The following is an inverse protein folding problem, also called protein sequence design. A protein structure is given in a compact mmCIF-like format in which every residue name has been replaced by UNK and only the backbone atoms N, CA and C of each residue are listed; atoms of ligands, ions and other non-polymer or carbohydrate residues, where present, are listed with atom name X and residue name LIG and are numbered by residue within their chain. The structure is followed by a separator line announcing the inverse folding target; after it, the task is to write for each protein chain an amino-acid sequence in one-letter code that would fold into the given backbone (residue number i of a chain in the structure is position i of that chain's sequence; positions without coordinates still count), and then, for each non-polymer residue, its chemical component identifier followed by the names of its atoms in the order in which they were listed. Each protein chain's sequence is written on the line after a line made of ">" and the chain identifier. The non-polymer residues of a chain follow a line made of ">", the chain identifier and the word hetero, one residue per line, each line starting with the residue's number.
data_IF_006828605619
#
_entry.id   IF_006828605619
#
_cell.length_a   1.000
_cell.length_b   1.000
_cell.length_c   1.000
_cell.angle_alpha   90.00
_cell.angle_beta   90.00
_cell.angle_gamma   90.00
#
_symmetry.space_group_name_H-M   'P 1'
#
loop_
_entity.id
_entity.type
_entity.pdbx_description
1 polymer ?
#
# COMPACT_ATOMS: atom_id res chain seq x y z
N UNK A 1 -37.78 0.38 14.51
CA UNK A 1 -36.93 0.04 12.48
C UNK A 1 -37.13 -1.13 13.02
N UNK A 2 -37.81 -2.07 11.71
CA UNK A 2 -37.73 -3.49 11.61
C UNK A 2 -36.25 -3.57 10.98
N UNK A 3 -35.74 -4.99 10.90
CA UNK A 3 -34.45 -5.03 9.76
C UNK A 3 -34.05 -4.75 8.49
N UNK A 4 -35.21 -5.14 8.00
CA UNK A 4 -35.41 -4.54 6.50
C UNK A 4 -35.36 -3.07 6.29
N UNK A 5 -35.77 -2.40 7.10
CA UNK A 5 -35.46 -1.05 7.01
C UNK A 5 -34.21 -0.39 7.16
N UNK A 6 -33.65 -1.13 8.44
CA UNK A 6 -32.13 -1.00 8.80
C UNK A 6 -30.95 -1.28 7.80
N UNK A 7 -31.74 -2.72 7.04
CA UNK A 7 -30.86 -2.77 6.16
C UNK A 7 -30.86 -2.01 4.61
N UNK A 8 -31.89 -1.94 4.21
CA UNK A 8 -32.30 -0.77 3.26
C UNK A 8 -31.45 0.54 3.62
N UNK A 9 -31.53 0.98 4.97
CA UNK A 9 -31.15 2.28 5.29
C UNK A 9 -29.44 2.03 4.75
N UNK A 10 -28.60 0.79 5.54
CA UNK A 10 -27.28 0.72 5.61
C UNK A 10 -26.77 0.19 4.03
N UNK A 11 -27.36 -0.52 3.32
CA UNK A 11 -27.10 -0.49 1.95
C UNK A 11 -27.47 0.89 0.87
N UNK A 12 -27.85 1.68 1.05
CA UNK A 12 -27.96 2.96 0.77
C UNK A 12 -26.66 3.96 0.98
N UNK A 13 -26.37 3.91 2.35
CA UNK A 13 -24.98 4.62 2.79
C UNK A 13 -24.05 4.08 2.33
N UNK A 14 -23.98 2.76 1.77
CA UNK A 14 -22.87 1.87 1.15
C UNK A 14 -22.63 2.38 -0.20
N UNK A 15 -23.72 2.40 -0.80
CA UNK A 15 -23.62 2.98 -2.46
C UNK A 15 -23.16 4.20 -2.59
N UNK A 16 -24.01 5.24 -1.62
CA UNK A 16 -23.19 6.52 -1.32
C UNK A 16 -22.10 6.67 -1.24
N UNK A 17 -21.40 5.58 -0.29
CA UNK A 17 -19.94 5.34 -0.22
C UNK A 17 -19.25 5.38 -0.90
N UNK A 18 -19.62 3.95 -1.86
CA UNK A 18 -19.33 3.60 -3.54
C UNK A 18 -19.19 5.07 -4.65
N UNK A 19 -20.15 5.54 -4.51
CA UNK A 19 -20.67 6.50 -5.37
C UNK A 19 -19.21 8.07 -5.37
N UNK A 20 -19.51 7.86 -4.11
CA UNK A 20 -18.39 9.22 -3.59
C UNK A 20 -16.84 8.85 -3.89
N UNK A 21 -16.94 7.87 -3.24
CA UNK A 21 -15.16 6.87 -3.96
C UNK A 21 -14.80 7.10 -5.21
N UNK A 22 -15.47 6.49 -6.33
CA UNK A 22 -15.63 6.26 -7.82
C UNK A 22 -15.68 7.74 -8.50
N UNK A 23 -16.22 8.51 -7.57
CA UNK A 23 -16.74 10.06 -8.02
C UNK A 23 -17.44 10.17 -9.17
N UNK A 24 -18.72 9.14 -9.46
CA UNK A 24 -19.78 9.37 -9.46
C UNK A 24 -21.05 9.46 -9.68
N UNK A 25 -22.10 9.76 -10.56
CA UNK A 25 -23.12 10.53 -10.19
C UNK A 25 -23.94 9.33 -9.33
N UNK A 26 -25.06 9.74 -8.57
CA UNK A 26 -26.06 9.07 -7.69
C UNK A 26 -27.07 8.37 -8.55
N UNK A 27 -26.97 8.54 -9.77
CA UNK A 27 -27.78 7.37 -11.12
C UNK A 27 -27.21 6.58 -11.08
N UNK A 28 -25.81 5.58 -10.65
CA UNK A 28 -25.29 4.13 -11.12
C UNK A 28 -26.16 3.37 -9.44
N UNK A 29 -26.46 2.45 -10.06
CA UNK A 29 -26.96 1.49 -8.60
C UNK A 29 -25.40 -0.04 -8.46
N UNK A 30 -25.48 -0.30 -7.55
CA UNK A 30 -24.22 -0.61 -7.41
C UNK A 30 -23.53 -1.80 -8.26
N UNK A 31 -24.98 -2.45 -9.28
CA UNK A 31 -23.80 -3.34 -9.99
C UNK A 31 -23.09 -2.48 -11.15
N UNK A 32 -23.26 -1.17 -11.21
CA UNK A 32 -22.74 -0.82 -12.39
C UNK A 32 -21.30 -0.13 -11.11
N UNK A 33 -21.10 0.33 -10.15
CA UNK A 33 -20.55 0.58 -9.36
C UNK A 33 -19.32 -0.29 -9.22
N UNK A 34 -19.89 -1.78 -8.82
CA UNK A 34 -18.82 -2.60 -9.44
C UNK A 34 -18.12 -2.63 -10.16
N UNK A 35 -18.53 -2.67 -11.66
CA UNK A 35 -18.10 -3.06 -12.58
C UNK A 35 -16.97 -1.44 -13.36
N UNK A 36 -18.02 -0.38 -12.99
CA UNK A 36 -16.65 1.05 -12.93
C UNK A 36 -15.46 0.54 -12.02
N UNK A 37 -15.58 0.19 -10.91
CA UNK A 37 -14.28 -0.33 -9.74
C UNK A 37 -13.48 -1.12 -10.27
N UNK A 38 -13.95 -2.21 -11.15
CA UNK A 38 -13.18 -2.86 -11.71
C UNK A 38 -12.11 -2.74 -12.96
N UNK A 39 -13.03 -1.56 -13.65
CA UNK A 39 -12.32 -1.42 -14.84
C UNK A 39 -11.73 -0.27 -14.21
N UNK A 40 -11.26 0.62 -13.35
CA UNK A 40 -10.48 2.02 -12.61
C UNK A 40 -9.84 1.02 -11.78
N UNK A 41 -9.78 -0.38 -11.51
CA UNK A 41 -9.10 -1.21 -10.81
C UNK A 41 -8.93 -0.42 -9.17
N UNK A 42 -9.96 -0.20 -8.43
CA UNK A 42 -10.19 0.41 -7.32
C UNK A 42 -9.69 -0.81 -6.41
N UNK A 43 -8.71 -1.00 -5.83
CA UNK A 43 -8.25 -1.98 -4.99
C UNK A 43 -9.38 -2.36 -3.90
N UNK A 44 -9.40 -1.33 -2.97
CA UNK A 44 -10.77 -1.65 -2.19
C UNK A 44 -11.41 -2.33 -2.18
N UNK A 45 -12.51 -1.62 -3.47
CA UNK A 45 -13.63 -2.15 -3.61
C UNK A 45 -13.38 -3.66 -4.54
N UNK A 46 -12.80 -4.27 -5.02
CA UNK A 46 -11.76 -5.32 -5.72
C UNK A 46 -11.68 -6.42 -4.72
N UNK A 47 -11.07 -5.90 -3.56
CA UNK A 47 -10.90 -6.82 -2.32
C UNK A 47 -11.99 -7.20 -2.26
N UNK A 48 -13.39 -6.76 -2.15
CA UNK A 48 -14.16 -6.71 -1.49
C UNK A 48 -15.65 -6.95 -2.63
N UNK A 49 -15.35 -7.55 -3.28
CA UNK A 49 -16.32 -7.37 -5.13
C UNK A 49 -17.44 -8.95 -4.92
N UNK A 50 -16.91 -9.94 -4.25
CA UNK A 50 -17.98 -10.69 -3.83
C UNK A 50 -18.88 -10.30 -2.85
N UNK A 51 -18.19 -10.20 -1.51
CA UNK A 51 -19.04 -9.57 -0.50
C UNK A 51 -20.20 -8.14 -1.15
N UNK A 52 -20.18 -7.61 -1.85
CA UNK A 52 -20.56 -6.63 -2.28
C UNK A 52 -21.66 -7.05 -3.77
N UNK A 53 -21.63 -8.17 -4.27
CA UNK A 53 -22.52 -8.28 -5.30
C UNK A 53 -23.53 -9.15 -5.00
N UNK A 54 -22.64 -10.23 -3.50
CA UNK A 54 -23.87 -10.31 -2.72
C UNK A 54 -24.59 -9.80 -1.95
N UNK A 55 -24.47 -8.63 -1.55
CA UNK A 55 -25.19 -7.65 -0.81
C UNK A 55 -26.31 -7.02 -2.10
N UNK A 56 -25.99 -7.29 -3.07
CA UNK A 56 -26.81 -6.34 -4.41
C UNK A 56 -27.82 -7.39 -4.76
N UNK A 57 -27.34 -8.98 -5.08
CA UNK A 57 -28.18 -9.69 -5.34
C UNK A 57 -29.20 -10.16 -4.08
N UNK A 58 -28.98 -10.35 -2.67
CA UNK A 58 -29.68 -10.06 -1.58
C UNK A 58 -30.64 -8.82 -1.54
N UNK A 59 -30.12 -7.66 -1.91
CA UNK A 59 -31.07 -6.44 -1.79
C UNK A 59 -32.24 -6.52 -2.68
N UNK A 60 -31.85 -7.09 -4.41
CA UNK A 60 -32.65 -7.58 -5.50
C UNK A 60 -33.83 -8.99 -4.65
N UNK A 61 -33.41 -9.64 -3.76
CA UNK A 61 -34.54 -10.81 -3.78
C UNK A 61 -35.32 -9.93 -2.55
N UNK A 62 -35.37 -9.20 -1.46
CA UNK A 62 -35.68 -8.51 -0.99
C UNK A 62 -36.62 -7.20 -1.18
N UNK A 63 -36.18 -6.56 -2.71
CA UNK A 63 -37.06 -5.35 -3.22
C UNK A 63 -38.15 -6.03 -4.35
N UNK A 64 -37.46 -7.04 -4.91
CA UNK A 64 -38.38 -7.15 -6.25
C UNK A 64 -39.79 -8.56 -5.67
N UNK A 65 -39.07 -9.40 -4.72
CA UNK A 65 -40.22 -10.34 -4.14
C UNK A 65 -40.81 -10.01 -3.12
N UNK A 66 -40.73 -8.77 -2.86
CA UNK A 66 -41.97 -8.22 -1.39
C UNK A 66 -42.91 -7.38 -2.29
N UNK A 67 -42.88 -7.51 -3.74
CA UNK A 67 -43.86 -6.87 -4.38
C UNK A 67 -44.85 -7.97 -5.25
N UNK A 68 -43.93 -8.90 -5.40
CA UNK A 68 -44.84 -10.02 -5.30
C UNK A 68 -46.12 -10.55 -4.12
N UNK A 69 -47.09 -10.56 -4.05
CA UNK A 69 -48.54 -10.84 -3.16
C UNK A 69 -47.95 -12.20 -1.98
N UNK A 70 -46.77 -12.69 -2.28
CA UNK A 70 -46.24 -13.85 -1.21
C UNK A 70 -46.22 -13.52 0.50
N UNK A 71 -45.69 -12.10 0.77
CA UNK A 71 -45.28 -11.92 1.94
C UNK A 71 -43.84 -11.41 2.40
N UNK A 72 -43.16 -11.57 3.38
CA UNK A 72 -41.99 -11.23 3.58
C UNK A 72 -41.00 -12.97 3.23
N UNK A 73 -40.70 -12.92 2.46
CA UNK A 73 -39.71 -14.26 1.95
C UNK A 73 -38.39 -14.35 2.68
N UNK A 74 -37.97 -13.29 3.07
CA UNK A 74 -36.19 -13.36 4.39
C UNK A 74 -36.24 -11.98 4.77
N UNK A 75 -36.00 -12.08 5.85
CA UNK A 75 -35.48 -10.96 7.03
C UNK A 75 -33.68 -10.74 7.07
N UNK A 76 -33.39 -9.52 7.07
CA UNK A 76 -31.68 -9.24 7.27
C UNK A 76 -31.63 -9.73 8.67
N UNK A 77 -30.28 -10.90 8.81
CA UNK A 77 -29.93 -11.00 10.08
C UNK A 77 -29.44 -9.00 10.47
N UNK A 78 -29.07 -9.01 11.78
CA UNK A 78 -28.20 -8.45 12.53
C UNK A 78 -26.85 -7.66 12.11
N UNK A 79 -26.33 -9.75 12.41
CA UNK A 79 -24.91 -9.48 11.37
C UNK A 79 -24.59 -9.12 10.08
N UNK A 80 -25.56 -9.40 8.96
CA UNK A 80 -25.33 -8.96 7.53
C UNK A 80 -25.48 -7.22 7.48
N UNK A 81 -26.53 -6.67 8.33
CA UNK A 81 -26.89 -4.98 8.35
C UNK A 81 -24.97 -4.72 9.18
N UNK A 82 -24.57 -4.97 9.89
CA UNK A 82 -23.14 -4.87 10.64
C UNK A 82 -22.08 -5.03 9.51
N UNK A 83 -22.44 -6.09 8.75
CA UNK A 83 -21.35 -6.16 8.04
C UNK A 83 -21.65 -5.04 6.59
N UNK A 84 -22.89 -4.99 6.31
CA UNK A 84 -22.67 -3.79 5.25
C UNK A 84 -22.05 -2.42 5.71
N UNK A 85 -22.26 -2.11 7.25
CA UNK A 85 -22.10 -0.90 8.08
C UNK A 85 -20.22 -0.80 7.98
N UNK A 86 -19.94 -2.13 8.47
CA UNK A 86 -18.15 -2.45 8.25
C UNK A 86 -17.58 -2.21 7.35
N UNK A 87 -18.11 -2.47 6.12
CA UNK A 87 -17.34 -2.17 4.23
C UNK A 87 -17.74 -0.67 4.27
N UNK A 88 -18.46 0.30 4.46
CA UNK A 88 -19.24 0.79 4.22
C UNK A 88 -17.92 2.12 5.13
N UNK A 89 -17.78 1.94 6.24
CA UNK A 89 -16.73 2.35 6.71
C UNK A 89 -15.20 1.90 6.09
N UNK A 90 -15.07 1.20 5.73
CA UNK A 90 -14.28 0.85 5.40
C UNK A 90 -13.49 1.62 4.16
N UNK A 91 -14.76 1.80 3.04
CA UNK A 91 -14.72 2.09 1.70
C UNK A 91 -14.88 3.91 1.78
N UNK A 92 -15.20 4.85 3.05
CA UNK A 92 -15.38 5.84 3.44
C UNK A 92 -13.70 6.03 3.63
N UNK A 93 -12.99 5.45 4.51
CA UNK A 93 -12.16 5.61 5.73
C UNK A 93 -10.87 5.06 5.37
N UNK A 94 -11.01 4.89 3.64
CA UNK A 94 -9.63 3.92 3.64
C UNK A 94 -8.21 4.74 4.07
N UNK A 95 -7.91 3.83 4.90
CA UNK A 95 -6.46 3.52 5.91
C UNK A 95 -5.40 3.86 4.50
N UNK A 96 -4.68 5.15 5.23
CA UNK A 96 -3.86 5.69 4.39
C UNK A 96 -2.33 5.35 4.96
N UNK A 97 -1.34 5.10 4.00
CA UNK A 97 -0.06 4.65 4.79
C UNK A 97 0.60 5.44 5.65
N UNK A 98 0.23 7.28 5.42
CA UNK A 98 1.22 7.84 6.48
C UNK A 98 0.78 7.12 7.92
N UNK A 99 -0.96 6.60 8.09
CA UNK A 99 -1.32 6.68 9.18
C UNK A 99 -0.66 5.35 10.43
N UNK A 100 0.54 4.69 9.17
CA UNK A 100 1.01 3.65 9.91
C UNK A 100 3.05 3.25 9.79
N UNK A 101 2.94 4.20 8.50
CA UNK A 101 4.35 4.14 8.03
C UNK A 101 5.60 4.96 7.83
N UNK A 102 4.81 6.40 9.06
CA UNK A 102 5.24 7.87 8.69
C UNK A 102 6.74 7.45 9.78
N UNK A 103 7.73 7.70 9.31
CA UNK A 103 8.96 7.74 10.18
C UNK A 103 10.24 8.53 9.74
N UNK A 104 11.37 8.71 10.72
CA UNK A 104 12.43 9.80 10.30
C UNK A 104 13.19 8.88 9.31
N UNK A 105 13.36 9.42 8.36
CA UNK A 105 14.44 8.10 7.40
C UNK A 105 15.66 9.14 7.03
N UNK A 106 16.59 7.87 7.31
CA UNK A 106 18.24 8.21 7.69
C UNK A 106 18.86 7.90 5.80
N UNK A 107 19.01 9.11 5.60
CA UNK A 107 19.73 9.09 4.11
C UNK A 107 21.07 9.59 4.23
N UNK A 108 22.05 9.22 2.90
CA UNK A 108 23.56 8.85 2.76
C UNK A 108 23.29 10.23 1.53
N UNK A 109 24.76 10.81 1.12
CA UNK A 109 25.14 11.47 0.09
C UNK A 109 26.12 10.32 -0.97
N UNK A 110 26.41 10.16 -1.79
CA UNK A 110 27.17 9.44 -3.16
C UNK A 110 28.61 9.69 -2.40
N UNK A 111 29.40 10.96 -2.08
CA UNK A 111 30.28 10.74 -1.41
C UNK A 111 30.67 10.49 0.27
N UNK A 112 29.73 10.62 0.68
CA UNK A 112 30.23 9.76 1.84
C UNK A 112 30.50 8.36 2.17
N UNK A 113 31.22 8.64 3.18
CA UNK A 113 32.40 7.16 3.81
C UNK A 113 31.32 5.88 3.97
N UNK A 114 31.69 5.15 3.64
CA UNK A 114 30.95 3.53 3.88
C UNK A 114 30.59 3.02 5.88
N UNK A 115 31.89 3.80 6.24
CA UNK A 115 32.18 3.28 7.92
C UNK A 115 30.73 4.43 8.61
N UNK A 116 29.81 5.60 8.19
CA UNK A 116 28.85 6.00 8.67
C UNK A 116 27.31 5.35 8.16
N UNK A 117 27.69 4.10 7.32
CA UNK A 117 26.41 3.40 6.79
C UNK A 117 26.57 2.79 7.82
N UNK A 118 27.71 2.09 7.73
CA UNK A 118 28.00 1.13 8.77
C UNK A 118 27.28 1.70 10.54
N UNK A 119 28.00 2.32 11.09
CA UNK A 119 27.19 3.06 12.30
C UNK A 119 25.87 3.40 12.23
N UNK A 120 25.12 3.35 11.34
CA UNK A 120 23.78 3.51 11.59
C UNK A 120 23.16 2.25 11.44
N UNK A 121 24.07 1.34 10.61
CA UNK A 121 23.40 0.09 10.78
C UNK A 121 23.78 -0.76 11.98
N UNK A 122 24.77 0.06 12.71
CA UNK A 122 24.96 -0.72 14.08
C UNK A 122 24.26 -0.07 15.06
N UNK A 123 23.77 1.08 15.03
CA UNK A 123 23.23 1.83 15.84
C UNK A 123 21.62 1.94 15.83
N UNK A 124 20.60 1.55 14.60
CA UNK A 124 19.75 1.20 14.24
C UNK A 124 19.35 0.63 13.50
N UNK A 125 19.61 -0.35 13.31
CA UNK A 125 19.34 -2.10 12.81
C UNK A 125 18.93 -1.94 11.61
N UNK A 126 18.70 -0.90 10.83
CA UNK A 126 18.49 -0.60 9.56
C UNK A 126 18.91 -0.83 8.43
N UNK A 127 18.78 -1.46 7.28
CA UNK A 127 19.57 -1.94 6.11
C UNK A 127 19.31 -1.71 4.76
N UNK A 128 18.85 -0.72 4.55
CA UNK A 128 18.23 0.24 3.67
C UNK A 128 18.07 1.27 3.76
N UNK A 129 19.08 2.31 2.71
CA UNK A 129 19.08 3.88 3.14
C UNK A 129 18.97 4.55 1.63
N UNK A 130 18.03 5.82 1.79
CA UNK A 130 18.08 6.45 0.23
C UNK A 130 19.40 7.27 0.36
N UNK A 131 19.80 7.32 -0.87
CA UNK A 131 21.19 7.85 -1.32
C UNK A 131 20.82 9.06 -2.38
N UNK A 132 21.77 10.52 -2.15
CA UNK A 132 21.62 11.12 -2.44
C UNK A 132 22.54 12.00 -3.39
N UNK A 133 22.25 12.40 -4.34
CA UNK A 133 23.63 13.29 -5.43
C UNK A 133 23.02 14.62 -5.53
N UNK A 134 23.50 15.78 -5.06
CA UNK A 134 23.09 16.82 -4.58
C UNK A 134 21.57 16.90 -4.90
N UNK A 135 20.56 17.78 -5.45
CA UNK A 135 19.17 17.56 -5.10
C UNK A 135 18.04 16.58 -6.18
N UNK A 136 19.26 15.08 -5.85
CA UNK A 136 18.59 14.09 -6.64
C UNK A 136 18.56 12.48 -5.43
N UNK A 137 17.45 12.10 -5.58
CA UNK A 137 17.53 10.50 -5.15
C UNK A 137 18.08 10.00 -6.25
N UNK A 138 19.23 8.60 -5.97
CA UNK A 138 20.13 8.21 -6.81
C UNK A 138 20.09 6.83 -6.63
N UNK A 139 19.53 6.11 -5.83
CA UNK A 139 19.56 5.01 -5.84
C UNK A 139 19.30 4.90 -4.18
N UNK A 140 19.09 3.51 -3.49
CA UNK A 140 19.25 3.07 -2.49
C UNK A 140 20.61 1.76 -1.87
N UNK A 141 21.05 2.40 -0.83
CA UNK A 141 22.52 1.62 -0.35
C UNK A 141 21.99 0.25 0.79
N UNK A 142 21.84 -0.71 0.19
CA UNK A 142 21.32 -2.37 1.01
C UNK A 142 22.67 -3.27 1.08
N UNK A 143 22.03 -3.60 2.70
CA UNK A 143 22.87 -4.83 3.05
C UNK A 143 23.42 -5.46 2.11
N UNK A 144 22.41 -5.83 0.98
CA UNK A 144 23.05 -6.84 0.10
C UNK A 144 24.27 -6.00 -1.46
N UNK A 145 23.94 -4.78 -1.32
CA UNK A 145 25.02 -3.92 -2.15
C UNK A 145 26.67 -3.74 -1.54
N UNK A 146 26.26 -3.97 0.03
CA UNK A 146 27.36 -3.68 1.01
C UNK A 146 27.62 -4.93 0.70
N UNK A 147 27.21 -5.94 1.19
CA UNK A 147 27.82 -7.72 0.57
C UNK A 147 28.38 -7.79 -0.50
N UNK A 148 27.99 -7.62 -1.81
CA UNK A 148 28.19 -7.42 -3.06
C UNK A 148 29.70 -7.09 -3.20
N UNK A 149 29.52 -5.64 -2.54
CA UNK A 149 30.68 -4.57 -2.95
C UNK A 149 31.62 -5.48 -2.07
N UNK A 150 31.76 -6.03 -1.17
CA UNK A 150 32.89 -6.84 -0.42
C UNK A 150 33.42 -8.01 -1.21
N UNK A 151 32.63 -8.75 -1.62
CA UNK A 151 32.52 -10.33 -2.34
C UNK A 151 33.50 -9.47 -3.64
N UNK A 152 33.44 -8.31 -4.69
CA UNK A 152 33.97 -8.10 -5.44
C UNK A 152 35.64 -7.62 -5.14
N UNK A 153 35.97 -7.50 -4.00
CA UNK A 153 37.14 -7.48 -3.68
C UNK A 153 38.05 -8.24 -2.93
N UNK A 154 37.39 -9.69 -3.09
CA UNK A 154 37.72 -10.82 -2.26
C UNK A 154 39.57 -11.13 -2.55
N UNK A 155 40.15 -10.65 -3.84
CA UNK A 155 41.04 -10.86 -4.38
C UNK A 155 42.35 -9.78 -3.92
N UNK A 156 42.00 -8.46 -2.99
CA UNK A 156 42.79 -7.64 -2.77
C UNK A 156 43.08 -7.63 -1.61
N UNK A 157 43.99 -7.56 -1.11
CA UNK A 157 44.97 -8.02 0.30
C UNK A 157 44.94 -7.15 1.44
N UNK A 158 44.59 -5.66 0.95
CA UNK A 158 44.02 -4.98 2.37
C UNK A 158 43.08 -4.10 1.76
N UNK A 159 41.52 -4.16 1.77
CA UNK A 159 40.45 -3.39 1.78
C UNK A 159 40.18 -2.52 2.81
N UNK A 160 40.63 -1.20 2.67
CA UNK A 160 40.39 -0.26 3.84
C UNK A 160 38.80 0.40 3.73
N UNK A 161 38.02 -0.60 4.60
CA UNK A 161 36.53 -0.18 4.95
C UNK A 161 36.60 2.10 4.77
N UNK A 162 37.47 2.40 5.59
CA UNK A 162 37.23 3.96 5.39
C UNK A 162 37.39 4.99 4.16
N UNK A 163 37.91 3.98 3.33
CA UNK A 163 38.28 4.88 2.40
C UNK A 163 37.36 4.84 1.08
N UNK A 164 36.20 3.67 1.98
CA UNK A 164 35.50 3.36 0.21
C UNK A 164 33.90 4.18 0.45
N UNK A 165 33.83 4.82 -0.49
CA UNK A 165 32.42 5.30 -0.91
C UNK A 165 31.43 5.19 -1.26
N UNK A 166 29.77 5.49 -0.74
CA UNK A 166 28.81 5.28 -1.05
C UNK A 166 28.99 5.17 -3.22
N UNK A 167 29.59 5.79 -3.75
CA UNK A 167 29.22 5.94 -4.92
C UNK A 167 29.80 4.84 -5.59
N UNK A 168 30.81 4.30 -4.99
CA UNK A 168 31.20 2.80 -5.46
C UNK A 168 30.56 1.36 -5.21
N UNK A 169 29.54 1.37 -3.85
CA UNK A 169 29.01 0.22 -3.47
C UNK A 169 27.70 0.16 -4.47
N UNK A 170 27.12 1.54 -4.85
CA UNK A 170 25.98 1.79 -5.92
C UNK A 170 26.85 1.40 -7.56
N UNK A 171 27.92 1.74 -7.63
CA UNK A 171 28.33 1.11 -9.13
C UNK A 171 28.31 -0.18 -9.49
N UNK A 172 28.28 -1.08 -8.27
CA UNK A 172 28.21 -2.57 -8.19
C UNK A 172 27.12 -2.36 -7.83
N UNK A 173 26.16 -2.24 -7.44
CA UNK A 173 24.59 -2.94 -6.94
C UNK A 173 23.82 -2.82 -7.94
N UNK A 174 23.41 -3.70 -8.89
CA UNK A 174 22.10 -4.08 -9.59
C UNK A 174 21.04 -3.53 -9.13
N UNK A 175 20.95 -4.30 -7.72
CA UNK A 175 19.48 -3.75 -6.66
C UNK A 175 19.65 -2.10 -6.28
N UNK A 176 20.10 -1.15 -6.63
CA UNK A 176 19.96 0.30 -6.04
C UNK A 176 19.00 0.99 -6.62
N UNK A 177 18.26 0.28 -7.42
CA UNK A 177 16.96 1.05 -8.44
C UNK A 177 15.84 -0.15 -7.93
N UNK A 178 15.96 -0.60 -6.83
CA UNK A 178 15.03 -1.70 -6.81
C UNK A 178 13.85 -1.17 -4.92
N UNK A 179 13.31 0.14 -6.50
CA UNK A 179 12.68 1.05 -5.19
C UNK A 179 11.55 1.72 -6.00
N UNK A 180 10.84 2.09 -5.16
CA UNK A 180 9.23 2.84 -6.33
C UNK A 180 9.17 4.13 -4.80
N UNK A 181 8.82 5.65 -5.63
CA UNK A 181 8.26 6.59 -4.43
C UNK A 181 7.07 6.06 -4.33
N UNK A 182 6.61 6.10 -3.38
CA UNK A 182 4.29 6.42 -3.45
C UNK A 182 3.79 7.54 -2.35
N UNK A 183 3.17 8.21 -2.96
CA UNK A 183 2.66 9.51 -1.94
C UNK A 183 2.04 8.53 -0.79
N UNK A 184 2.46 9.42 0.42
CA UNK A 184 1.96 9.01 1.30
C UNK A 184 0.98 8.89 2.19
N UNK A 185 -0.49 9.08 0.85
CA UNK A 185 -2.21 9.13 0.90
C UNK A 185 -2.13 7.82 0.33
N UNK A 186 -1.39 7.40 -0.46
CA UNK A 186 -1.38 6.06 -1.17
C UNK A 186 -2.63 4.95 -0.11
N UNK A 187 -3.56 4.31 -0.66
CA UNK A 187 -4.10 3.52 0.36
C UNK A 187 -3.73 1.89 0.51
N UNK A 188 -3.34 1.58 1.70
CA UNK A 188 -3.09 0.31 2.38
C UNK A 188 -3.19 -0.63 1.45
N UNK A 189 -4.36 -0.95 1.02
CA UNK A 189 -4.54 -1.81 -0.20
C UNK A 189 -3.91 -1.75 -1.74
N UNK A 190 -3.59 -0.44 -2.31
CA UNK A 190 -2.05 -0.55 -3.34
C UNK A 190 -1.26 -0.54 -3.17
N UNK A 191 -0.97 -0.74 -1.39
CA UNK A 191 0.90 -1.21 -1.09
C UNK A 191 0.75 -2.75 -1.16
N UNK A 192 -0.76 -3.26 -0.76
CA UNK A 192 -0.52 -4.72 -0.70
C UNK A 192 -0.63 -5.45 -2.43
N UNK A 193 -1.40 -5.08 -3.26
CA UNK A 193 -1.08 -5.34 -4.72
C UNK A 193 0.33 -5.20 -5.25
N UNK A 194 1.00 -3.83 -4.52
CA UNK A 194 2.48 -3.18 -5.21
C UNK A 194 3.32 -4.75 -4.61
N UNK A 195 2.97 -4.95 -3.40
CA UNK A 195 4.03 -5.89 -3.17
C UNK A 195 4.00 -7.57 -3.48
N UNK A 196 2.60 -7.75 -3.30
CA UNK A 196 2.34 -9.06 -4.11
C UNK A 196 3.15 -9.25 -5.33
N UNK A 197 2.68 -8.28 -6.01
CA UNK A 197 3.08 -8.32 -7.57
C UNK A 197 4.57 -8.35 -7.47
N UNK A 198 5.26 -7.41 -6.97
CA UNK A 198 7.06 -7.50 -6.41
C UNK A 198 7.45 -8.84 -6.22
N UNK A 199 6.63 -9.71 -5.77
CA UNK A 199 7.07 -10.82 -4.85
C UNK A 199 7.23 -11.97 -6.17
N UNK A 200 5.82 -11.78 -6.71
CA UNK A 200 5.67 -12.51 -7.59
C UNK A 200 7.03 -12.74 -9.36
N UNK A 201 6.94 -10.83 -9.27
CA UNK A 201 8.33 -10.89 -10.12
C UNK A 201 9.87 -11.39 -9.48
N UNK A 202 9.41 -11.79 -8.32
CA UNK A 202 11.03 -12.56 -8.19
C UNK A 202 11.97 -10.99 -6.89
N UNK A 203 10.91 -9.79 -7.45
CA UNK A 203 11.58 -8.96 -6.36
C UNK A 203 11.87 -8.85 -4.66
N UNK A 204 11.98 -9.70 -4.32
CA UNK A 204 11.75 -9.50 -2.94
C UNK A 204 12.39 -8.95 -2.08
N UNK A 205 13.32 -7.96 -2.52
CA UNK A 205 13.93 -7.02 -1.73
C UNK A 205 13.56 -5.64 -2.17
N UNK A 206 13.10 -5.56 -3.07
CA UNK A 206 12.22 -4.13 -3.11
C UNK A 206 11.47 -3.47 -2.14
N UNK A 207 11.65 -2.06 -2.38
CA UNK A 207 10.85 -1.38 -0.99
C UNK A 207 9.82 -0.18 -1.58
N UNK A 208 9.91 0.76 -1.12
CA UNK A 208 8.38 1.60 -1.16
C UNK A 208 9.00 2.85 -0.32
N UNK A 209 9.13 3.74 -0.89
CA UNK A 209 9.60 5.04 -0.34
C UNK A 209 8.68 6.35 -0.23
N UNK A 210 8.07 6.28 0.76
CA UNK A 210 7.03 7.35 1.09
C UNK A 210 7.28 8.79 0.55
N UNK A 211 6.54 9.67 0.17
CA UNK A 211 7.40 11.38 0.15
C UNK A 211 5.43 11.84 0.13
N UNK A 212 5.26 12.94 1.02
CA UNK A 212 4.42 13.84 0.35
C UNK A 212 3.66 14.23 -1.06
N UNK A 213 4.92 14.21 -2.13
CA UNK A 213 4.51 14.53 -3.56
C UNK A 213 5.40 13.19 -4.09
N UNK A 214 5.16 13.31 -5.04
CA UNK A 214 5.69 12.37 -6.22
C UNK A 214 7.26 13.29 -6.50
N UNK A 215 7.78 14.00 -5.98
CA UNK A 215 8.70 14.44 -6.48
C UNK A 215 9.60 14.39 -4.58
N UNK A 216 10.92 13.87 -5.05
CA UNK A 216 12.31 13.56 -4.01
C UNK A 216 13.41 14.26 -4.58
N UNK A 217 13.50 15.43 -4.00
CA UNK A 217 15.27 15.70 -4.36
C UNK A 217 15.80 16.05 -3.44
N UNK A 218 14.88 16.29 -1.85
CA UNK A 218 15.67 15.77 -0.91
C UNK A 218 15.57 14.58 0.41
N UNK A 219 16.20 14.29 1.31
CA UNK A 219 15.89 13.32 2.50
C UNK A 219 14.54 13.69 2.75
N UNK A 220 14.23 15.19 3.44
CA UNK A 220 12.99 15.46 3.89
C UNK A 220 11.76 14.95 3.55
N UNK A 221 11.69 15.28 1.92
CA UNK A 221 10.75 14.61 1.18
C UNK A 221 10.34 13.24 1.38
N UNK A 222 11.41 12.38 1.82
CA UNK A 222 10.82 11.13 2.10
C UNK A 222 10.64 11.04 3.52
N UNK A 223 9.29 10.43 3.82
CA UNK A 223 8.46 10.27 5.14
C UNK A 223 8.14 9.38 5.61
N UNK A 224 8.85 8.08 4.97
CA UNK A 224 8.75 6.51 5.39
C UNK A 224 9.42 5.30 4.66
N UNK A 225 9.38 4.22 5.08
CA UNK A 225 10.18 3.59 4.06
C UNK A 225 9.00 2.26 4.80
N UNK A 226 8.64 1.58 3.53
CA UNK A 226 7.84 0.09 3.85
C UNK A 226 8.56 -0.98 2.46
N UNK A 227 9.11 -1.92 3.64
CA UNK A 227 9.46 -3.44 3.07
C UNK A 227 8.54 -4.44 2.83
N UNK A 228 8.67 -5.47 2.41
CA UNK A 228 7.90 -7.11 2.48
C UNK A 228 7.99 -7.28 4.20
N UNK A 229 8.85 -6.88 4.93
CA UNK A 229 8.49 -7.24 6.67
C UNK A 229 7.47 -6.73 6.80
N UNK A 230 6.66 -5.56 6.41
CA UNK A 230 5.67 -4.76 6.66
C UNK A 230 4.42 -5.50 6.48
N UNK A 231 4.32 -6.80 5.65
CA UNK A 231 3.31 -7.01 4.66
C UNK A 231 2.66 -7.42 5.90
N UNK A 232 2.71 -8.19 7.03
CA UNK A 232 1.89 -8.83 8.44
C UNK A 232 1.28 -7.53 8.87
N UNK A 233 1.55 -6.13 8.83
CA UNK A 233 1.16 -5.43 9.54
C UNK A 233 0.22 -4.62 8.32
N UNK A 234 0.70 -4.69 6.91
CA UNK A 234 -0.43 -3.66 6.06
C UNK A 234 -1.45 -5.02 5.86
N UNK A 235 -1.35 -6.53 5.97
CA UNK A 235 -2.59 -7.23 6.09
C UNK A 235 -3.32 -7.45 7.09
N UNK A 236 -3.10 -7.24 8.26
CA UNK A 236 -4.00 -6.67 9.19
C UNK A 236 -4.91 -5.22 9.36
N UNK A 237 -4.40 -4.73 8.37
CA UNK A 237 -5.25 -3.59 8.27
C UNK A 237 -6.05 -3.21 6.61
N UNK A 238 -6.33 -4.41 5.81
CA UNK A 238 -7.54 -4.41 4.90
C UNK A 238 -8.41 -4.93 5.85
#
# INVERSE_FOLDING_TARGET
>A
MDNYQRFLQAYNELEHALQHRLKVDAKNNLGSLLRIASQTHDKLITAHYEQLDFLRNFRNILVHNGLLKEGEIATPSDALIEKVQTITIKIREAKKIKDFFTSKVISFKLTDPLPKVLQAVNQYGYTKFPVFSEDRLVGVVTDNGITKFMASRLQEDLVSIKSVQIAQILAIDKRKDSFMIVNETTSIYDIDEIFTRKIEEGKSSFILLMARDNHVDQPEDITGIITPLDLPKIIDNL
#
